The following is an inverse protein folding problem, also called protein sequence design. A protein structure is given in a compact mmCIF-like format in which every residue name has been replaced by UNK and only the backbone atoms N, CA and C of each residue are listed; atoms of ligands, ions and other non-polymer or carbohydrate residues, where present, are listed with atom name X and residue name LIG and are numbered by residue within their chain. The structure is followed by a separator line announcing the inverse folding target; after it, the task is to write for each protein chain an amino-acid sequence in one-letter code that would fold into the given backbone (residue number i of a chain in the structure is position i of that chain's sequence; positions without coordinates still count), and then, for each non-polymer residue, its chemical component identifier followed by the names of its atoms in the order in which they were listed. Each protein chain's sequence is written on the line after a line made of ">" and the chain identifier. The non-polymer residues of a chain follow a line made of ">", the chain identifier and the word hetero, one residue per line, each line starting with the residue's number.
data_IF_445173837406
#
_entry.id   IF_445173837406
#
_cell.length_a   1.000
_cell.length_b   1.000
_cell.length_c   1.000
_cell.angle_alpha   90.00
_cell.angle_beta   90.00
_cell.angle_gamma   90.00
#
_symmetry.space_group_name_H-M   'P 1'
#
loop_
_entity.id
_entity.type
_entity.pdbx_description
1 polymer ?
#
# COMPACT_ATOMS: atom_id res chain seq x y z
N UNK A 1 -11.79 15.44 -1.99
CA UNK A 1 -11.72 16.80 -1.73
C UNK A 1 -10.97 16.69 -0.10
N UNK A 2 -9.72 17.77 -0.20
CA UNK A 2 -9.08 17.51 0.84
C UNK A 2 -9.91 18.69 2.16
N UNK A 3 -9.74 18.23 3.40
CA UNK A 3 -10.57 18.67 4.18
C UNK A 3 -9.09 19.12 5.41
N UNK A 4 -8.57 19.80 4.61
CA UNK A 4 -7.42 20.41 5.60
C UNK A 4 -7.76 21.98 6.18
N UNK A 5 -6.90 22.39 7.05
CA UNK A 5 -7.38 23.63 7.31
C UNK A 5 -6.42 24.91 6.71
N UNK A 6 -6.60 25.98 5.46
CA UNK A 6 -6.18 26.18 4.37
C UNK A 6 -4.14 26.89 5.52
N UNK A 7 -4.54 26.86 6.28
CA UNK A 7 -3.32 27.57 7.33
C UNK A 7 -2.44 26.95 7.73
N UNK A 8 -2.71 25.54 7.58
CA UNK A 8 -1.91 24.09 8.64
C UNK A 8 -1.53 23.26 7.04
N UNK A 9 -0.33 23.04 6.12
CA UNK A 9 0.01 21.86 5.58
C UNK A 9 0.20 20.99 5.93
N UNK A 10 0.82 20.78 7.83
CA UNK A 10 1.13 19.46 8.26
C UNK A 10 0.83 18.41 8.47
N UNK A 11 -0.56 18.56 8.71
CA UNK A 11 -1.87 18.22 8.66
C UNK A 11 -3.39 17.94 8.00
N UNK A 12 -3.47 16.85 7.24
CA UNK A 12 -4.37 16.75 6.62
C UNK A 12 -5.15 15.79 6.46
N UNK A 13 -6.66 15.57 5.92
CA UNK A 13 -7.17 14.36 5.84
C UNK A 13 -7.58 14.16 4.31
N UNK A 14 -7.41 13.31 3.97
CA UNK A 14 -7.24 12.83 2.76
C UNK A 14 -8.71 11.66 2.43
N UNK A 15 -9.75 12.22 1.68
CA UNK A 15 -10.85 11.47 1.11
C UNK A 15 -10.14 10.42 0.09
N UNK A 16 -10.25 9.45 -0.26
CA UNK A 16 -9.74 7.93 -1.02
C UNK A 16 -11.13 7.87 -1.75
N UNK A 17 -11.71 7.88 -3.05
CA UNK A 17 -13.16 6.93 -3.18
C UNK A 17 -12.89 5.84 -3.76
N UNK A 18 -14.00 4.99 -3.72
CA UNK A 18 -13.56 3.68 -4.61
C UNK A 18 -12.32 2.85 -3.92
N UNK A 19 -12.31 3.46 -2.88
CA UNK A 19 -11.03 2.56 -2.45
C UNK A 19 -11.25 1.85 -0.46
N UNK A 20 -10.92 1.04 -0.14
CA UNK A 20 -11.32 0.24 1.39
C UNK A 20 -10.14 0.22 1.98
N UNK A 21 -10.09 -0.75 2.83
CA UNK A 21 -9.19 -1.36 3.60
C UNK A 21 -7.73 -1.69 3.29
N UNK A 22 -7.38 -2.36 1.98
CA UNK A 22 -6.65 -2.94 1.36
C UNK A 22 -5.90 -2.01 0.53
N UNK A 23 -6.31 -0.24 0.21
CA UNK A 23 -5.48 0.13 0.14
C UNK A 23 -4.95 1.20 1.37
N UNK A 24 -6.05 1.20 2.06
CA UNK A 24 -5.76 2.26 3.03
C UNK A 24 -5.02 1.29 4.31
N UNK A 25 -5.04 0.04 4.53
CA UNK A 25 -3.91 -0.73 6.10
C UNK A 25 -2.62 -0.55 5.31
N UNK A 26 -2.32 -0.66 3.66
CA UNK A 26 -1.39 -0.56 3.34
C UNK A 26 -0.37 0.56 3.31
N UNK A 27 -1.41 1.46 2.73
CA UNK A 27 -1.20 2.74 3.18
C UNK A 27 -0.57 3.16 4.58
N UNK A 28 -1.51 3.23 5.62
CA UNK A 28 -1.09 3.31 7.09
C UNK A 28 0.33 2.80 7.09
N UNK A 29 0.08 1.04 7.03
CA UNK A 29 1.60 0.57 7.28
C UNK A 29 2.65 1.25 6.74
N UNK A 30 3.16 2.12 5.62
CA UNK A 30 4.25 2.87 5.15
C UNK A 30 3.90 3.79 6.00
N UNK A 31 2.98 4.81 5.90
CA UNK A 31 2.87 5.85 6.68
C UNK A 31 3.60 5.88 8.16
N UNK A 32 3.35 4.80 8.84
CA UNK A 32 3.44 4.93 10.29
C UNK A 32 5.89 4.44 10.49
N UNK A 33 6.50 3.90 8.99
CA UNK A 33 7.65 3.56 8.90
C UNK A 33 8.36 5.14 8.60
N UNK A 34 7.54 5.99 8.43
CA UNK A 34 8.49 7.05 7.54
C UNK A 34 8.49 8.32 9.07
N UNK A 35 9.88 8.65 9.93
CA UNK A 35 10.00 9.39 10.86
C UNK A 35 9.42 10.55 10.76
N UNK A 36 9.28 11.48 9.52
CA UNK A 36 8.28 12.95 9.37
C UNK A 36 7.03 12.61 9.77
N UNK A 37 6.56 11.13 9.98
CA UNK A 37 4.81 11.37 10.34
C UNK A 37 4.86 10.93 11.91
N UNK A 38 4.41 12.07 12.52
CA UNK A 38 4.10 12.13 13.89
C UNK A 38 2.21 11.11 14.15
N UNK A 39 1.30 11.01 13.33
CA UNK A 39 0.50 10.45 13.37
C UNK A 39 -0.33 10.23 11.97
N UNK A 40 -0.50 8.69 12.00
CA UNK A 40 -1.35 8.29 10.96
C UNK A 40 -2.78 7.03 11.07
N UNK A 41 -3.74 7.52 10.52
CA UNK A 41 -4.70 6.50 10.74
C UNK A 41 -5.66 6.84 9.18
N UNK A 42 -6.07 5.52 9.44
CA UNK A 42 -7.73 5.64 8.25
C UNK A 42 -8.77 4.81 9.37
N UNK A 43 -10.06 5.90 8.39
CA UNK A 43 -11.64 5.60 8.82
C UNK A 43 -12.34 5.17 7.59
N UNK A 44 -13.20 3.99 7.49
CA UNK A 44 -14.24 4.49 6.36
C UNK A 44 -15.89 4.38 7.35
N UNK A 45 -15.64 6.06 6.38
CA UNK A 45 -17.33 6.72 7.39
C UNK A 45 -18.29 5.88 7.62
N UNK A 46 -18.92 4.74 6.71
CA UNK A 46 -19.89 4.05 6.63
C UNK A 46 -19.75 2.68 6.28
N UNK A 47 -19.94 1.41 6.49
CA UNK A 47 -19.58 0.33 5.15
C UNK A 47 -20.16 0.51 3.96
N UNK A 48 -21.56 1.28 3.64
CA UNK A 48 -22.19 1.26 2.27
C UNK A 48 -21.24 2.02 1.59
N UNK A 49 -20.46 2.77 1.80
CA UNK A 49 -19.68 3.95 1.27
C UNK A 49 -18.14 3.46 0.88
N UNK A 50 -18.22 3.17 -0.61
CA UNK A 50 -16.33 3.13 -0.85
C UNK A 50 -16.02 3.93 -0.75
N UNK A 51 -15.95 4.15 0.69
CA UNK A 51 -14.51 5.84 0.66
C UNK A 51 -14.00 5.65 2.04
N UNK A 52 -12.21 5.42 1.99
CA UNK A 52 -12.21 6.15 3.21
C UNK A 52 -11.31 7.12 3.32
N UNK A 53 -10.91 7.63 4.71
CA UNK A 53 -10.40 9.18 4.97
C UNK A 53 -9.15 8.51 5.52
N UNK A 54 -8.16 8.92 5.04
CA UNK A 54 -6.66 8.77 5.62
C UNK A 54 -6.23 10.31 6.32
N UNK A 55 -6.37 9.88 7.94
CA UNK A 55 -5.28 10.94 8.26
C UNK A 55 -3.57 10.99 8.28
N UNK A 56 -3.22 12.46 8.30
CA UNK A 56 -1.99 12.28 7.89
C UNK A 56 -1.21 13.68 8.97
N UNK A 57 -0.84 13.35 9.74
CA UNK A 57 0.04 14.67 10.70
C UNK A 57 1.69 14.36 10.29
N UNK A 58 2.12 15.34 10.24
CA UNK A 58 3.63 15.33 10.36
C UNK A 58 4.04 16.32 11.35
N UNK A 59 5.66 16.27 11.21
CA UNK A 59 6.34 16.64 12.51
C UNK A 59 6.91 18.55 11.73
N UNK A 60 6.33 18.78 10.59
CA UNK A 60 6.86 19.71 9.63
C UNK A 60 6.48 19.72 8.06
N UNK A 61 6.87 18.64 7.50
CA UNK A 61 6.90 18.66 6.07
C UNK A 61 5.27 18.57 5.62
N UNK A 62 4.48 18.95 4.35
CA UNK A 62 3.47 18.93 4.23
C UNK A 62 3.13 17.74 4.07
N UNK A 63 1.85 17.33 4.67
CA UNK A 63 0.95 16.32 4.61
C UNK A 63 0.85 15.52 3.52
N UNK A 64 0.33 15.95 2.24
CA UNK A 64 0.22 15.72 0.90
C UNK A 64 1.48 15.00 0.02
N UNK A 65 2.86 15.79 0.77
CA UNK A 65 3.79 15.37 0.44
C UNK A 65 4.70 14.34 0.59
N UNK A 66 4.54 14.02 2.09
CA UNK A 66 4.61 12.63 2.61
C UNK A 66 3.73 11.42 2.40
N UNK A 67 2.52 12.02 1.90
CA UNK A 67 1.62 10.61 1.55
C UNK A 67 1.39 10.49 0.02
N UNK A 68 2.16 11.17 -0.48
CA UNK A 68 2.59 10.78 -2.01
C UNK A 68 3.98 9.91 -1.53
N UNK A 69 5.05 10.26 -1.35
CA UNK A 69 6.24 9.70 -1.06
C UNK A 69 5.80 8.48 -0.92
N UNK A 70 5.17 8.17 0.45
CA UNK A 70 4.77 6.84 1.13
C UNK A 70 3.65 5.95 0.56
N UNK A 71 3.04 6.64 -0.92
CA UNK A 71 2.49 6.23 -2.00
C UNK A 71 3.41 5.61 -3.00
N UNK A 72 4.71 6.54 -3.35
CA UNK A 72 5.82 5.82 -4.05
C UNK A 72 6.38 4.72 -3.35
N UNK A 73 6.38 4.66 -2.16
CA UNK A 73 7.48 3.23 -1.69
C UNK A 73 6.59 2.03 -1.47
N UNK A 74 5.32 2.54 -1.43
CA UNK A 74 3.86 0.94 -1.65
C UNK A 74 4.27 0.72 -3.01
N UNK A 75 4.61 1.19 -4.12
CA UNK A 75 4.64 0.75 -5.31
C UNK A 75 5.73 0.28 -5.65
N UNK A 76 6.90 0.70 -5.14
CA UNK A 76 8.46 -0.31 -4.99
C UNK A 76 8.35 -1.33 -4.24
N UNK A 77 7.58 -1.25 -3.24
CA UNK A 77 7.99 -2.15 -2.33
C UNK A 77 7.38 -3.67 -3.16
N UNK A 78 5.76 -3.16 -3.89
CA UNK A 78 5.00 -4.20 -4.35
C UNK A 78 5.81 -4.64 -5.25
N UNK A 79 7.03 -4.01 -6.56
CA UNK A 79 7.56 -3.90 -7.64
C UNK A 79 8.54 -5.51 -7.41
N UNK A 80 9.21 -4.92 -5.61
CA UNK A 80 10.40 -6.15 -5.58
C UNK A 80 9.83 -7.04 -5.05
N UNK A 81 8.80 -6.83 -4.51
CA UNK A 81 7.83 -8.43 -4.12
C UNK A 81 7.72 -9.35 -5.12
N UNK A 82 6.67 -8.79 -6.00
CA UNK A 82 6.48 -9.36 -7.35
C UNK A 82 7.52 -9.89 -8.36
N UNK A 83 8.95 -8.92 -8.13
CA UNK A 83 10.23 -9.38 -9.06
C UNK A 83 10.95 -10.71 -7.88
N UNK A 84 10.79 -10.28 -7.09
CA UNK A 84 11.28 -12.09 -5.70
C UNK A 84 10.75 -13.18 -6.67
N UNK A 85 9.41 -13.05 -6.35
CA UNK A 85 8.64 -13.82 -6.80
C UNK A 85 8.76 -14.60 -8.12
N UNK A 86 8.64 -13.50 -9.06
CA UNK A 86 8.71 -14.15 -10.44
C UNK A 86 10.10 -14.92 -10.60
N UNK A 87 11.19 -14.50 -10.14
CA UNK A 87 12.26 -15.20 -9.85
C UNK A 87 12.07 -16.91 -9.25
N UNK A 88 11.60 -16.73 -7.74
CA UNK A 88 11.54 -17.65 -7.45
C UNK A 88 10.58 -18.99 -7.97
N UNK A 89 9.70 -18.29 -8.71
CA UNK A 89 9.09 -19.46 -9.60
C UNK A 89 9.49 -19.99 -10.77
N UNK A 90 10.45 -19.04 -11.37
CA UNK A 90 11.17 -19.51 -12.64
C UNK A 90 12.03 -20.89 -12.02
N UNK A 91 12.52 -19.89 -11.05
CA UNK A 91 14.14 -20.91 -10.29
C UNK A 91 13.05 -22.41 -10.18
N UNK A 92 11.71 -22.49 -9.29
CA UNK A 92 11.38 -23.77 -9.34
C UNK A 92 10.55 -24.49 -10.26
N UNK A 93 10.38 -23.79 -11.32
CA UNK A 93 10.21 -24.56 -12.44
C UNK A 93 11.25 -24.84 -13.59
N UNK A 94 12.20 -24.33 -13.21
CA UNK A 94 13.20 -24.62 -14.24
C UNK A 94 14.16 -25.97 -13.09
N UNK A 95 13.73 -26.37 -11.76
CA UNK A 95 14.17 -27.62 -10.84
C UNK A 95 12.92 -28.92 -10.89
N UNK A 96 12.22 -28.39 -11.76
CA UNK A 96 11.50 -29.82 -11.49
C UNK A 96 11.81 -30.13 -12.95
N UNK A 97 12.71 -31.47 -12.89
CA UNK A 97 12.87 -32.11 -14.11
C UNK A 97 10.90 -32.63 -14.80
N UNK A 98 10.35 -32.84 -15.33
CA UNK A 98 8.97 -33.14 -15.68
C UNK A 98 9.57 -34.40 -15.03
N UNK A 99 8.37 -34.54 -13.93
CA UNK A 99 7.78 -35.50 -13.54
C UNK A 99 7.16 -36.31 -14.87
N UNK A 100 7.93 -37.18 -15.37
CA UNK A 100 7.36 -38.61 -16.50
C UNK A 100 6.23 -38.24 -15.01
N UNK A 101 4.91 -38.31 -16.14
CA UNK A 101 3.80 -38.74 -15.53
C UNK A 101 3.61 -40.12 -16.44
N UNK A 102 4.48 -41.22 -15.86
CA UNK A 102 4.27 -42.91 -16.21
C UNK A 102 2.69 -42.98 -16.51
N UNK A 103 2.26 -42.98 -17.63
CA UNK A 103 0.85 -42.77 -17.83
C UNK A 103 1.45 -44.68 -17.95
N UNK A 104 1.01 -45.37 -16.74
CA UNK A 104 0.66 -46.70 -16.64
C UNK A 104 0.31 -47.16 -18.31
N UNK A 105 0.86 -47.96 -18.71
CA UNK A 105 0.23 -48.82 -20.04
C UNK A 105 -0.69 -50.08 -19.24
N UNK A 106 -1.68 -49.90 -19.18
CA UNK A 106 -2.38 -51.54 -19.41
C UNK A 106 -3.76 -51.37 -20.19
#
# INVERSE_FOLDING_TARGET
>A
MEHGSVTDSTASTFSIMDEDHTLANSARFVLNQDPRVAFCGYSIPHPAEKKVNIRVQTTGDPAKDVLKDALQDLMVMCQHVRGTFDNAVADHRAKKPAQQMDIDQK
#
